data_IF_033610280326
#
_entry.id   IF_033610280326
#
_cell.length_a   1.000
_cell.length_b   1.000
_cell.length_c   1.000
_cell.angle_alpha   90.00
_cell.angle_beta   90.00
_cell.angle_gamma   90.00
#
_symmetry.space_group_name_H-M   'P 1'
#
loop_
_entity.id
_entity.type
_entity.pdbx_description
1 polymer ?
#
# COMPACT_ATOMS: atom_id res chain seq x y z
N UNK A 1 -3.09 1.16 24.04
CA UNK A 1 -3.16 0.44 23.28
C UNK A 1 -2.51 0.77 22.02
N UNK A 2 -1.98 0.08 21.59
CA UNK A 2 -0.93 0.79 20.50
C UNK A 2 -1.89 0.59 19.09
N UNK A 3 -1.82 1.67 18.75
CA UNK A 3 -2.67 1.68 17.97
C UNK A 3 -2.00 1.74 16.96
N UNK A 4 -2.30 1.30 15.58
CA UNK A 4 -1.39 1.23 14.47
C UNK A 4 -0.86 2.51 14.20
N UNK A 5 0.12 2.86 14.49
CA UNK A 5 0.68 4.15 14.23
C UNK A 5 1.36 4.42 12.65
N UNK A 6 0.62 4.26 11.68
CA UNK A 6 0.95 4.06 10.56
C UNK A 6 1.26 5.02 9.80
N UNK A 7 2.30 5.70 9.88
CA UNK A 7 3.36 7.01 9.46
C UNK A 7 3.93 6.78 8.30
N UNK A 8 4.48 5.46 8.19
CA UNK A 8 6.17 5.29 7.65
C UNK A 8 5.35 4.43 6.29
N UNK A 9 5.93 4.32 5.22
CA UNK A 9 5.97 3.39 4.25
C UNK A 9 5.56 2.30 4.24
N UNK A 10 7.00 2.01 4.98
CA UNK A 10 6.84 0.31 5.64
C UNK A 10 5.87 -0.15 6.21
N UNK A 11 5.20 0.77 7.35
CA UNK A 11 3.80 0.36 8.04
C UNK A 11 2.73 0.00 6.91
N UNK A 12 2.93 1.06 5.73
CA UNK A 12 1.59 0.98 4.80
C UNK A 12 1.74 -0.72 3.68
N UNK A 13 3.60 -0.58 3.54
CA UNK A 13 3.57 -2.20 2.97
C UNK A 13 3.38 -3.32 3.77
N UNK A 14 3.03 -2.94 5.18
CA UNK A 14 2.96 -4.34 5.96
C UNK A 14 1.71 -4.40 5.73
N UNK A 15 1.13 -3.64 5.85
CA UNK A 15 -0.58 -3.55 6.22
C UNK A 15 -1.07 -4.18 4.60
N UNK A 16 -0.37 -3.72 3.60
CA UNK A 16 -1.04 -4.13 2.67
C UNK A 16 -0.56 -5.61 2.00
N UNK A 17 0.12 -6.20 2.60
CA UNK A 17 0.49 -7.35 2.17
C UNK A 17 -0.46 -8.61 3.07
N UNK A 18 -0.96 -7.75 4.65
CA UNK A 18 -1.51 -8.59 5.25
C UNK A 18 -3.17 -8.81 4.73
N UNK A 19 -3.27 -7.58 3.81
CA UNK A 19 -4.26 -7.40 3.06
C UNK A 19 -4.94 -8.42 2.02
N UNK A 20 -3.24 -8.38 1.27
CA UNK A 20 -3.41 -8.91 0.32
C UNK A 20 -3.60 -10.62 0.83
N UNK A 21 -3.14 -11.44 1.87
CA UNK A 21 -2.54 -12.41 2.42
C UNK A 21 -4.05 -12.67 2.89
N UNK A 22 -5.26 -12.13 3.32
CA UNK A 22 -6.38 -12.00 3.60
C UNK A 22 -7.62 -11.87 2.24
N UNK A 23 -6.67 -11.85 1.29
CA UNK A 23 -7.50 -12.02 0.34
C UNK A 23 -8.52 -10.73 -0.42
N UNK A 24 -7.89 -10.07 -0.04
CA UNK A 24 -8.23 -8.19 -0.42
C UNK A 24 -7.68 -7.52 -0.97
N UNK A 25 -7.41 -7.63 -2.50
CA UNK A 25 -6.45 -7.35 -2.95
C UNK A 25 -6.97 -5.67 -3.56
N UNK A 26 -7.98 -5.13 -3.86
CA UNK A 26 -8.18 -3.77 -3.67
C UNK A 26 -7.70 -2.94 -2.58
N UNK A 27 -7.69 -3.73 -1.04
CA UNK A 27 -7.42 -2.62 -0.10
C UNK A 27 -6.65 -3.01 -0.13
N UNK A 28 -5.59 -3.57 -0.27
CA UNK A 28 -3.80 -3.91 -0.17
C UNK A 28 -3.70 -2.79 -1.33
N UNK A 29 -4.20 -2.65 -2.46
CA UNK A 29 -3.57 -1.74 -3.71
C UNK A 29 -3.87 -0.36 -2.80
N UNK A 30 -5.09 -0.33 -1.65
CA UNK A 30 -5.09 1.11 -1.65
C UNK A 30 -4.06 1.31 -0.76
N UNK A 31 -3.57 0.74 0.23
CA UNK A 31 -2.72 1.02 0.96
C UNK A 31 -1.59 0.76 0.96
N UNK A 32 -1.40 0.25 -0.38
CA UNK A 32 0.22 0.20 -1.38
C UNK A 32 0.64 1.71 -1.92
N UNK A 33 -0.77 2.49 -2.56
CA UNK A 33 -0.60 3.40 -2.85
C UNK A 33 -0.89 4.84 -2.25
N UNK A 34 -0.82 4.15 -0.73
CA UNK A 34 -0.86 5.21 0.63
C UNK A 34 1.33 5.22 1.08
N UNK A 35 1.53 4.27 0.60
CA UNK A 35 2.92 3.53 1.22
C UNK A 35 3.83 4.45 -0.21
N UNK A 36 3.09 4.25 -1.26
CA UNK A 36 4.23 5.28 -2.10
C UNK A 36 3.80 6.46 -2.16
N UNK A 37 2.90 6.87 -1.81
CA UNK A 37 2.85 8.79 -1.69
C UNK A 37 3.51 9.63 -1.00
N UNK A 38 4.25 8.27 0.08
CA UNK A 38 4.54 8.74 1.28
C UNK A 38 6.58 8.36 1.45
N UNK A 39 6.60 7.86 0.24
CA UNK A 39 8.26 7.50 0.13
C UNK A 39 8.62 8.65 -0.39
N UNK A 40 10.01 8.48 -0.35
CA UNK A 40 10.53 9.55 -1.32
C UNK A 40 11.61 9.49 -2.52
N UNK A 41 11.42 7.81 -2.13
CA UNK A 41 12.15 7.30 -3.68
C UNK A 41 11.36 6.96 -4.49
N UNK A 42 11.37 7.49 -5.75
CA UNK A 42 10.34 6.95 -7.03
C UNK A 42 10.62 5.09 -7.08
N UNK A 43 11.85 5.00 -7.27
CA UNK A 43 11.93 3.63 -7.75
C UNK A 43 11.32 2.92 -7.10
N UNK A 44 11.29 3.04 -5.42
CA UNK A 44 10.76 2.42 -3.97
C UNK A 44 9.15 2.57 -4.14
N UNK A 45 8.78 3.76 -4.55
CA UNK A 45 7.14 3.74 -5.07
C UNK A 45 6.98 3.25 -6.04
N UNK A 46 7.84 3.14 -6.77
CA UNK A 46 7.28 1.69 -8.55
C UNK A 46 7.10 0.38 -7.87
N UNK A 47 7.81 0.08 -7.34
CA UNK A 47 8.20 -1.22 -6.88
C UNK A 47 7.23 -1.51 -5.61
N UNK A 48 6.47 -0.81 -4.90
CA UNK A 48 5.60 -1.08 -3.75
C UNK A 48 4.09 -1.27 -4.92
N UNK A 49 4.04 -0.08 -5.74
CA UNK A 49 2.68 -0.16 -6.47
C UNK A 49 3.07 -1.93 -7.77
N UNK A 50 3.51 -2.54 -7.66
CA UNK A 50 4.03 -3.46 -8.38
C UNK A 50 3.73 -4.41 -7.78
N UNK A 51 4.43 -4.53 -6.66
CA UNK A 51 3.85 -5.95 -6.07
C UNK A 51 2.19 -6.18 -5.50
N UNK A 52 1.79 -4.84 -5.57
CA UNK A 52 0.37 -4.91 -4.81
C UNK A 52 -0.66 -4.49 -6.50
N UNK A 53 -0.41 -4.75 -7.37
CA UNK A 53 -1.50 -4.74 -8.75
C UNK A 53 -3.07 -4.97 -8.86
N UNK A 54 -3.53 -4.67 -7.61
CA UNK A 54 -5.27 -5.01 -7.25
C UNK A 54 -5.90 -3.91 -8.25
N UNK A 55 -7.02 -3.49 -7.84
CA UNK A 55 -7.75 -2.50 -8.39
C UNK A 55 -7.44 -1.36 -7.76
N UNK A 56 -7.30 -0.23 -8.46
CA UNK A 56 -6.63 1.03 -7.68
C UNK A 56 -8.39 1.68 -7.37
N UNK A 57 -8.38 2.15 -6.13
CA UNK A 57 -9.74 3.04 -5.27
C UNK A 57 -9.76 4.19 -6.20
N UNK A 58 -8.41 4.43 -6.05
CA UNK A 58 -7.95 5.83 -7.04
C UNK A 58 -8.17 6.53 -8.39
N UNK A 59 -8.51 5.15 -9.51
CA UNK A 59 -8.50 5.30 -10.51
C UNK A 59 -9.47 6.12 -11.40
N UNK A 60 -9.13 7.27 -11.99
CA UNK A 60 -10.73 7.71 -12.64
C UNK A 60 -10.27 7.33 -14.04
N UNK A 61 -10.81 7.54 -14.34
CA UNK A 61 -11.06 7.26 -15.84
C UNK A 61 -11.78 7.90 -16.41
#
# INVERSE_FOLDING_TARGET
MALLNVNRPADYVAAAREMADAGRPTLARLLAEEAADRTDNPADATRILNEFPGNSLRQED
#
